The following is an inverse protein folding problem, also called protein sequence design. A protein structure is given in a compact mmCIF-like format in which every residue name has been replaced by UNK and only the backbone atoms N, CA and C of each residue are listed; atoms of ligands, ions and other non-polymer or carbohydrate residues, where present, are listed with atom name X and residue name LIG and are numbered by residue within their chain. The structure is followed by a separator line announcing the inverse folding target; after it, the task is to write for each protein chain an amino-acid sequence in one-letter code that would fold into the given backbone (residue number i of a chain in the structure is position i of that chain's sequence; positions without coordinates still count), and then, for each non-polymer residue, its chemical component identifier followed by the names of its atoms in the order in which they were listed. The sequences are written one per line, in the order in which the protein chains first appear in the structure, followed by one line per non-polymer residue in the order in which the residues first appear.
data_IF_146549509140
#
_entry.id   IF_146549509140
#
_cell.length_a   1.000
_cell.length_b   1.000
_cell.length_c   1.000
_cell.angle_alpha   90.00
_cell.angle_beta   90.00
_cell.angle_gamma   90.00
#
_symmetry.space_group_name_H-M   'P 1'
#
loop_
_entity.id
_entity.type
_entity.pdbx_description
1 polymer ?
#
# COMPACT_ATOMS: atom_id res chain seq x y z
N UNK A 1 -1.57 1.47 -15.86
CA UNK A 1 -2.42 0.55 -15.23
C UNK A 1 -2.64 -0.90 -15.88
N UNK A 2 -2.52 -1.91 -15.27
CA UNK A 2 -2.61 -3.53 -15.25
C UNK A 2 -3.73 -4.00 -15.08
N UNK A 3 -4.58 -4.54 -16.24
CA UNK A 3 -6.26 -5.26 -16.37
C UNK A 3 -5.73 -6.41 -15.18
N UNK A 4 -7.27 -6.69 -14.15
CA UNK A 4 -6.69 -7.78 -13.73
C UNK A 4 -7.45 -8.68 -14.10
N UNK A 5 -7.29 -10.43 -13.60
CA UNK A 5 -7.49 -11.90 -14.35
C UNK A 5 -9.35 -11.45 -14.30
N UNK A 6 -9.69 -11.46 -15.51
CA UNK A 6 -10.94 -11.27 -15.54
C UNK A 6 -12.24 -12.30 -14.81
N UNK A 7 -11.56 -13.02 -14.46
CA UNK A 7 -12.12 -14.59 -13.78
C UNK A 7 -12.25 -14.03 -12.04
N UNK A 8 -10.75 -13.96 -11.94
CA UNK A 8 -10.56 -14.22 -10.09
C UNK A 8 -10.35 -12.54 -10.03
N UNK A 9 -10.67 -11.44 -10.44
CA UNK A 9 -10.56 -10.42 -10.66
C UNK A 9 -9.09 -9.91 -9.81
N UNK A 10 -7.95 -10.76 -9.57
CA UNK A 10 -6.75 -10.76 -8.80
C UNK A 10 -5.80 -9.88 -9.67
N UNK A 11 -5.10 -9.04 -8.99
CA UNK A 11 -3.28 -9.18 -9.74
C UNK A 11 -2.45 -10.14 -9.11
N UNK A 12 -2.16 -10.93 -10.35
CA UNK A 12 -0.82 -11.94 -10.54
C UNK A 12 0.27 -11.25 -11.00
N UNK A 13 1.41 -12.20 -10.11
CA UNK A 13 2.93 -11.61 -10.73
C UNK A 13 3.22 -11.56 -12.51
N UNK A 14 2.48 -12.62 -13.09
CA UNK A 14 2.60 -12.83 -14.04
C UNK A 14 2.31 -11.84 -15.13
N UNK A 15 1.18 -10.42 -14.78
CA UNK A 15 0.38 -9.91 -15.40
C UNK A 15 1.11 -8.85 -14.96
N UNK A 16 1.88 -8.75 -14.05
CA UNK A 16 2.79 -7.60 -13.45
C UNK A 16 3.92 -7.43 -14.00
N UNK A 17 5.01 -8.41 -14.21
CA UNK A 17 5.95 -8.59 -14.85
C UNK A 17 6.01 -7.92 -16.48
N UNK A 18 5.10 -8.62 -16.90
CA UNK A 18 4.74 -7.86 -18.41
C UNK A 18 5.06 -6.33 -18.40
N UNK A 19 4.67 -5.80 -17.57
CA UNK A 19 4.38 -4.03 -17.25
C UNK A 19 5.80 -3.45 -16.79
N UNK A 20 6.72 -4.05 -15.92
CA UNK A 20 7.91 -3.49 -15.48
C UNK A 20 8.73 -3.08 -16.25
N UNK A 21 9.49 -2.25 -16.29
CA UNK A 21 10.42 -1.67 -17.28
C UNK A 21 11.44 -0.44 -15.82
N UNK A 22 12.58 0.24 -17.24
CA UNK A 22 13.63 0.83 -16.54
C UNK A 22 12.84 2.13 -15.72
N UNK A 23 11.48 2.28 -16.08
CA UNK A 23 11.17 3.45 -15.49
C UNK A 23 9.95 3.18 -14.32
N UNK A 24 10.08 2.19 -13.73
CA UNK A 24 8.76 1.53 -12.80
C UNK A 24 9.62 1.74 -11.50
N UNK A 25 9.03 2.50 -10.99
CA UNK A 25 9.37 3.21 -9.50
C UNK A 25 8.73 2.26 -8.78
N UNK A 26 7.56 1.95 -8.74
CA UNK A 26 6.74 1.38 -7.60
C UNK A 26 5.62 0.56 -8.01
N UNK A 27 5.30 -0.98 -7.88
CA UNK A 27 4.32 -1.50 -8.00
C UNK A 27 3.04 -1.61 -6.58
N UNK A 28 1.48 -1.22 -7.41
CA UNK A 28 0.98 -1.72 -5.69
C UNK A 28 -0.01 -2.21 -6.26
N UNK A 29 0.19 -3.23 -5.78
CA UNK A 29 -1.33 -4.46 -5.17
C UNK A 29 -2.40 -4.20 -3.70
N UNK A 30 -3.54 -4.70 -3.87
CA UNK A 30 -4.40 -4.17 -2.69
C UNK A 30 -4.82 -5.23 -1.91
N UNK A 31 -5.32 -5.10 -0.85
CA UNK A 31 -5.67 -5.86 0.14
C UNK A 31 -7.17 -5.50 1.29
N UNK A 32 -7.76 -5.90 0.84
CA UNK A 32 -8.18 -6.03 -0.93
C UNK A 32 -8.70 -5.01 -1.58
N UNK A 33 -9.30 -4.98 -3.05
CA UNK A 33 -9.65 -4.82 -3.83
C UNK A 33 -10.87 -4.11 -3.43
N UNK A 34 -11.30 -2.48 -3.57
CA UNK A 34 -12.48 -1.82 -2.94
C UNK A 34 -13.60 -2.93 -4.07
N UNK A 35 -13.73 -2.42 -5.29
CA UNK A 35 -14.75 -2.75 -5.69
C UNK A 35 -15.35 -4.40 -5.60
N UNK A 36 -14.31 -5.37 -5.18
CA UNK A 36 -14.90 -6.90 -5.31
C UNK A 36 -14.59 -7.62 -3.81
N UNK A 37 -13.60 -6.53 -3.32
CA UNK A 37 -13.26 -7.49 -1.99
C UNK A 37 -12.44 -8.34 -1.79
N UNK A 38 -11.24 -8.41 -3.19
CA UNK A 38 -10.75 -9.69 -3.17
C UNK A 38 -9.10 -9.50 -3.35
N UNK A 39 -7.87 -9.83 -2.44
CA UNK A 39 -7.21 -9.93 -2.41
C UNK A 39 -5.83 -9.71 -3.89
N UNK A 40 -5.25 -9.60 -3.89
CA UNK A 40 -4.42 -9.36 -5.08
C UNK A 40 -3.25 -10.59 -4.55
N UNK A 41 -2.36 -11.12 -5.51
CA UNK A 41 -1.61 -12.46 -5.01
C UNK A 41 -0.24 -11.45 -4.83
N UNK A 42 -0.17 -10.42 -2.90
CA UNK A 42 0.69 -9.33 -2.90
C UNK A 42 1.81 -10.13 -2.65
N UNK A 43 1.82 -11.83 -1.76
CA UNK A 43 2.88 -12.56 -2.07
C UNK A 43 3.81 -12.43 -3.26
N UNK A 44 2.93 -13.22 -4.13
CA UNK A 44 3.99 -13.24 -5.49
C UNK A 44 4.62 -12.05 -5.81
N UNK A 45 3.93 -10.64 -5.88
CA UNK A 45 4.27 -9.77 -6.32
C UNK A 45 5.11 -9.03 -5.48
N UNK A 46 5.08 -9.26 -3.98
CA UNK A 46 6.44 -8.70 -3.75
C UNK A 46 7.68 -9.74 -4.08
N UNK A 47 7.89 -10.59 -4.20
CA UNK A 47 8.82 -11.67 -4.46
C UNK A 47 9.54 -11.09 -5.70
N UNK A 48 8.10 -10.80 -6.46
CA UNK A 48 8.87 -10.02 -7.87
C UNK A 48 9.54 -8.38 -8.09
N UNK A 49 9.29 -7.99 -7.23
CA UNK A 49 9.17 -6.71 -6.87
C UNK A 49 10.41 -6.52 -6.29
N UNK A 50 10.56 -7.07 -4.97
CA UNK A 50 12.24 -7.33 -4.55
C UNK A 50 13.65 -8.26 -5.17
N UNK A 51 13.08 -8.67 -6.62
CA UNK A 51 13.69 -9.88 -7.58
C UNK A 51 13.75 -8.47 -8.35
N UNK A 52 13.05 -7.53 -8.69
CA UNK A 52 13.30 -6.30 -9.74
C UNK A 52 14.10 -4.96 -8.79
N UNK A 53 13.77 -4.69 -7.70
CA UNK A 53 14.52 -3.82 -6.85
C UNK A 53 13.50 -2.64 -7.20
N UNK A 54 12.47 -2.70 -7.23
CA UNK A 54 11.47 -1.47 -7.53
C UNK A 54 10.46 -1.64 -5.72
N UNK A 55 10.16 -0.33 -5.52
CA UNK A 55 9.33 -0.31 -4.34
C UNK A 55 7.98 -1.26 -4.77
N UNK A 56 7.31 -1.86 -3.54
CA UNK A 56 5.96 -1.96 -3.44
C UNK A 56 5.23 -1.38 -2.79
N UNK A 57 3.95 -1.16 -3.10
CA UNK A 57 2.71 -0.30 -1.91
C UNK A 57 1.90 -1.66 -1.98
N UNK A 58 1.34 -1.62 -0.64
CA UNK A 58 -0.62 -2.53 -0.40
C UNK A 58 -0.97 -1.30 -0.19
N UNK A 59 -2.04 -1.44 -1.01
CA UNK A 59 -3.30 -0.72 -0.59
C UNK A 59 -3.71 -1.48 0.44
N UNK A 60 -4.31 -1.65 1.41
CA UNK A 60 -4.65 -2.41 2.42
C UNK A 60 -5.55 -0.92 3.49
N UNK A 61 -6.05 0.00 2.44
CA UNK A 61 -6.89 1.38 3.09
C UNK A 61 -8.11 0.39 3.77
N UNK A 62 -8.74 -0.37 3.23
CA UNK A 62 -10.00 -1.46 3.85
C UNK A 62 -8.91 -2.53 4.96
N UNK A 63 -8.49 -3.41 4.21
CA UNK A 63 -7.91 -4.51 5.04
C UNK A 63 -7.00 -3.98 5.96
N UNK A 64 -6.05 -2.96 6.39
CA UNK A 64 -5.26 -2.69 7.19
C UNK A 64 -6.32 -2.82 8.56
N UNK A 65 -7.14 -2.34 9.16
CA UNK A 65 -7.86 -2.97 10.17
C UNK A 65 -8.66 -3.63 10.13
N UNK A 66 -8.68 -4.62 9.12
CA UNK A 66 -9.82 -5.92 9.47
C UNK A 66 -8.90 -6.79 9.22
N UNK A 67 -8.01 -7.37 8.21
CA UNK A 67 -7.45 -8.35 8.11
C UNK A 67 -6.22 -9.19 9.10
N UNK A 68 -5.59 -8.12 9.69
CA UNK A 68 -5.08 -8.47 10.74
C UNK A 68 -6.05 -9.28 12.45
N UNK A 69 -7.21 -8.85 12.74
CA UNK A 69 -8.23 -8.99 13.38
C UNK A 69 -8.52 -10.56 12.73
N UNK A 70 -8.84 -10.66 11.68
CA UNK A 70 -9.16 -11.94 10.58
C UNK A 70 -8.49 -13.34 11.68
N UNK A 71 -7.17 -12.54 11.01
CA UNK A 71 -6.15 -13.92 11.15
C UNK A 71 -5.86 -13.98 13.27
N UNK A 72 -6.08 -13.40 13.29
CA UNK A 72 -6.38 -13.50 15.63
C UNK A 72 -7.24 -14.15 15.87
N UNK A 73 -8.47 -14.20 14.60
CA UNK A 73 -9.62 -15.19 14.99
C UNK A 73 -9.89 -16.49 14.10
N UNK A 74 -8.43 -16.36 13.54
CA UNK A 74 -7.70 -17.96 12.86
C UNK A 74 -8.51 -18.17 11.82
N UNK A 75 -8.81 -17.20 11.16
CA UNK A 75 -9.49 -16.98 9.20
C UNK A 75 -8.02 -17.55 8.63
N UNK A 76 -7.98 -18.01 7.78
CA UNK A 76 -7.07 -18.00 6.75
C UNK A 76 -6.88 -16.61 6.12
N UNK A 77 -6.16 -16.00 6.16
CA UNK A 77 -5.67 -14.73 5.72
C UNK A 77 -3.91 -14.68 5.17
N UNK A 78 -3.78 -14.74 3.48
CA UNK A 78 -2.96 -14.65 2.49
C UNK A 78 -1.82 -13.86 3.49
N UNK A 79 -0.48 -13.22 3.57
CA UNK A 79 0.33 -12.73 3.93
C UNK A 79 0.21 -11.12 2.94
N UNK A 80 -0.07 -10.00 3.52
CA UNK A 80 -0.52 -8.57 2.91
C UNK A 80 1.03 -7.77 3.66
N UNK A 81 1.43 -7.81 4.59
CA UNK A 81 1.97 -6.94 5.21
C UNK A 81 3.75 -7.06 4.96
N UNK A 82 3.98 -6.23 5.94
CA UNK A 82 5.69 -6.53 6.00
C UNK A 82 6.40 -7.44 6.28
N UNK A 83 5.85 -8.80 6.79
CA UNK A 83 6.10 -10.38 6.95
C UNK A 83 6.83 -10.62 5.31
N UNK A 84 6.53 -9.88 3.85
CA UNK A 84 6.70 -10.06 3.00
C UNK A 84 7.78 -9.17 2.29
N UNK A 85 9.31 -9.32 2.47
CA UNK A 85 10.46 -8.89 2.25
C UNK A 85 10.34 -7.45 0.96
N UNK A 86 9.53 -7.70 0.30
CA UNK A 86 9.14 -7.16 -0.98
C UNK A 86 8.39 -5.55 -1.25
N UNK A 87 7.56 -5.78 0.46
CA UNK A 87 6.39 -4.55 0.86
C UNK A 87 7.47 -3.30 1.15
N UNK A 88 7.63 -2.71 0.53
CA UNK A 88 8.05 -1.28 1.41
C UNK A 88 7.04 -0.16 1.58
N UNK A 89 5.99 -0.21 1.70
CA UNK A 89 5.05 0.87 2.24
C UNK A 89 3.76 0.13 2.23
N UNK A 90 2.81 0.47 3.01
CA UNK A 90 1.31 0.21 3.09
C UNK A 90 0.47 1.42 3.45
N UNK A 91 -0.45 1.35 2.89
CA UNK A 91 -2.10 2.39 3.90
C UNK A 91 -2.87 1.67 4.29
N UNK A 92 -3.34 2.25 5.31
CA UNK A 92 -4.15 1.48 6.18
C UNK A 92 -5.19 2.33 6.73
N UNK A 93 -6.64 3.06 6.43
CA UNK A 93 -7.24 3.84 6.32
C UNK A 93 -8.06 3.60 8.01
N UNK A 94 -7.65 4.83 8.77
CA UNK A 94 -8.45 4.65 10.30
C UNK A 94 -10.07 5.00 10.20
N UNK A 95 -10.39 5.85 9.26
CA UNK A 95 -11.79 6.42 9.06
C UNK A 95 -12.55 5.07 7.92
N UNK A 96 -12.09 4.24 8.21
CA UNK A 96 -12.98 2.70 7.55
C UNK A 96 -12.79 2.05 8.67
N UNK A 97 -12.27 1.04 8.46
CA UNK A 97 -12.70 -0.12 9.71
C UNK A 97 -11.79 0.29 10.94
N UNK A 98 -11.06 1.14 11.10
CA UNK A 98 -10.54 1.48 12.43
C UNK A 98 -11.23 2.81 12.69
N UNK A 99 -12.44 2.66 12.68
CA UNK A 99 -13.81 3.85 13.13
C UNK A 99 -13.68 4.75 13.87
N UNK A 100 -11.90 5.64 12.99
CA UNK A 100 -11.80 7.03 13.26
C UNK A 100 -12.47 7.68 12.13
N UNK A 101 -12.71 9.42 12.89
CA UNK A 101 -13.51 10.27 11.72
C UNK A 101 -12.63 10.08 10.25
N UNK A 102 -13.78 10.41 9.49
CA UNK A 102 -13.65 10.36 8.13
C UNK A 102 -12.18 11.46 7.82
N UNK A 103 -11.77 10.99 6.97
CA UNK A 103 -10.55 12.01 6.13
C UNK A 103 -8.82 11.76 6.87
N UNK A 104 -9.18 10.34 7.86
CA UNK A 104 -8.21 9.98 8.77
C UNK A 104 -7.32 9.03 8.29
N UNK A 105 -6.32 8.89 7.60
CA UNK A 105 -5.21 7.52 6.79
C UNK A 105 -4.48 7.85 7.45
N UNK A 106 -3.47 6.46 7.66
CA UNK A 106 -2.09 6.35 7.89
C UNK A 106 -1.31 5.53 6.66
N UNK A 107 -0.31 5.91 6.15
CA UNK A 107 0.77 5.25 5.46
C UNK A 107 1.87 4.77 6.16
N UNK A 108 2.30 3.31 6.06
CA UNK A 108 3.41 2.77 6.59
C UNK A 108 4.37 2.83 5.50
N UNK A 109 5.79 2.63 5.90
CA UNK A 109 7.21 2.46 5.39
C UNK A 109 8.02 1.87 6.40
N UNK A 110 8.29 0.59 5.29
CA UNK A 110 9.53 -0.08 5.92
C UNK A 110 10.42 0.29 7.28
N UNK A 111 11.12 1.28 6.59
CA UNK A 111 12.19 1.85 7.13
C UNK A 111 12.49 3.33 7.12
N UNK A 112 13.13 4.41 7.94
CA UNK A 112 13.41 5.32 7.81
C UNK A 112 13.79 6.06 6.59
N UNK A 113 14.68 5.26 5.86
CA UNK A 113 15.17 6.41 4.47
C UNK A 113 13.65 5.95 3.35
N UNK A 114 12.94 5.17 3.51
CA UNK A 114 12.10 5.36 2.43
C UNK A 114 11.01 6.64 3.02
N UNK A 115 10.49 6.22 3.84
CA UNK A 115 10.34 7.65 4.69
C UNK A 115 10.48 9.06 4.38
N UNK A 116 11.91 9.12 4.18
CA UNK A 116 12.65 10.22 4.06
C UNK A 116 12.13 10.77 2.79
N UNK A 117 11.69 9.83 1.77
CA UNK A 117 11.81 10.51 -0.10
C UNK A 117 10.83 11.13 0.08
N UNK A 118 9.72 11.06 1.28
CA UNK A 118 8.35 11.90 1.52
C UNK A 118 8.31 13.23 2.07
N UNK A 119 9.39 13.29 2.15
CA UNK A 119 9.85 14.96 2.74
C UNK A 119 9.91 15.70 1.70
N UNK A 120 8.84 16.48 1.61
CA UNK A 120 8.91 17.82 0.26
C UNK A 120 8.69 19.14 1.51
N UNK A 121 9.78 19.85 1.59
CA UNK A 121 9.75 21.29 2.18
C UNK A 121 9.41 22.11 1.03
N UNK A 122 8.09 23.04 1.06
CA UNK A 122 7.65 24.22 0.20
C UNK A 122 8.30 25.38 1.03
N UNK A 123 9.27 25.69 0.17
CA UNK A 123 9.92 27.40 0.46
C UNK A 123 9.31 28.56 0.27
N UNK A 124 8.73 28.82 -0.84
CA UNK A 124 8.19 30.02 -1.64
C UNK A 124 6.68 30.84 -0.78
N UNK A 125 6.31 29.88 -0.11
CA UNK A 125 4.98 30.12 0.80
C UNK A 125 4.88 31.14 1.69
N UNK A 126 4.38 32.37 1.43
CA UNK A 126 4.48 33.41 2.25
C UNK A 126 4.32 33.16 3.82
N UNK A 127 3.34 32.54 4.45
CA UNK A 127 3.27 31.65 5.80
C UNK A 127 4.43 31.41 6.72
N UNK A 128 5.28 30.70 5.85
CA UNK A 128 6.84 30.34 6.24
C UNK A 128 6.96 28.72 5.41
N UNK A 129 8.33 28.53 6.20
CA UNK A 129 8.29 27.26 6.09
C UNK A 129 7.47 26.16 6.39
N UNK A 130 7.07 25.42 5.26
CA UNK A 130 5.79 24.26 5.36
C UNK A 130 6.58 23.13 4.49
N UNK A 131 6.53 21.94 5.70
CA UNK A 131 6.90 20.71 5.62
C UNK A 131 5.89 20.02 5.11
N UNK A 132 5.82 18.85 3.64
CA UNK A 132 5.20 18.03 3.87
C UNK A 132 5.78 16.74 3.92
N UNK A 133 5.11 15.50 4.40
CA UNK A 133 3.69 15.56 4.90
C UNK A 133 3.60 15.87 6.49
N UNK A 134 2.48 16.78 6.68
CA UNK A 134 2.43 17.49 7.88
C UNK A 134 1.14 16.54 8.53
N UNK A 135 0.97 16.95 9.87
CA UNK A 135 -0.23 16.29 10.64
C UNK A 135 -1.68 17.09 9.55
N UNK A 136 -2.31 16.64 8.96
CA UNK A 136 -3.07 17.42 8.50
C UNK A 136 -4.53 16.25 9.10
N UNK A 137 -5.56 16.52 9.21
CA UNK A 137 -6.52 15.76 9.34
C UNK A 137 -7.95 16.77 9.15
N UNK A 138 -8.81 16.05 8.73
CA UNK A 138 -10.29 16.80 8.58
C UNK A 138 -11.04 16.99 10.61
N UNK A 139 -11.44 18.16 10.11
CA UNK A 139 -12.12 18.28 11.52
C UNK A 139 -13.42 18.29 11.28
#
# INVERSE_FOLDING_TARGET
MIPVHKKTLKLTPSQVVTKITSRTAVVVASAPTYPHGVMDDVAGIANLAARCRICMHVDACLGGFVLPFMRHLRYEVPAFDFSLQGVTSMSADTHKYGLAHKGTSVVLYRNKALRRAQFTPVTEWSGGLYVSPGLSGSR
#
